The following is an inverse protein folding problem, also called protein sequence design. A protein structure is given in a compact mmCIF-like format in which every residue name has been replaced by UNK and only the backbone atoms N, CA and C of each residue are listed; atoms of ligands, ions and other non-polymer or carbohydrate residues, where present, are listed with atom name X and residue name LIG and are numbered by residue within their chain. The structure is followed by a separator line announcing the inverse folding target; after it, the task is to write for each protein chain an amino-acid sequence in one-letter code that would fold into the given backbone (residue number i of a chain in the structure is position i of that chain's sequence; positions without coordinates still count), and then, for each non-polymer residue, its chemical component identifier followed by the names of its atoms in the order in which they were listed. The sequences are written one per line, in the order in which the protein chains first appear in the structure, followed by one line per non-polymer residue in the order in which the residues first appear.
data_IF_652106697414
#
_entry.id   IF_652106697414
#
_cell.length_a   1.000
_cell.length_b   1.000
_cell.length_c   1.000
_cell.angle_alpha   90.00
_cell.angle_beta   90.00
_cell.angle_gamma   90.00
#
_symmetry.space_group_name_H-M   'P 1'
#
loop_
_entity.id
_entity.type
_entity.pdbx_description
1 polymer ?
#
# COMPACT_ATOMS: atom_id res chain seq x y z
N UNK A 1 -31.63 -29.06 -6.51
CA UNK A 1 -30.53 -28.04 -6.74
C UNK A 1 -30.64 -26.76 -7.45
N UNK A 2 -31.00 -25.54 -7.20
CA UNK A 2 -31.41 -24.28 -8.31
C UNK A 2 -29.86 -24.75 -9.28
N UNK A 3 -30.47 -24.25 -10.37
CA UNK A 3 -29.51 -24.23 -11.74
C UNK A 3 -28.56 -23.05 -12.04
N UNK A 4 -27.32 -22.85 -12.39
CA UNK A 4 -27.13 -21.83 -12.25
C UNK A 4 -27.64 -20.11 -13.26
N UNK A 5 -28.91 -20.48 -13.84
CA UNK A 5 -29.48 -19.40 -14.44
C UNK A 5 -29.78 -19.17 -13.17
N UNK A 6 -31.04 -19.84 -12.30
CA UNK A 6 -31.37 -19.21 -11.14
C UNK A 6 -30.96 -18.69 -10.44
N UNK A 7 -29.32 -18.87 -9.62
CA UNK A 7 -28.46 -18.63 -9.04
C UNK A 7 -28.47 -17.19 -9.35
N UNK A 8 -28.02 -17.15 -10.98
CA UNK A 8 -27.55 -16.36 -11.25
C UNK A 8 -28.40 -14.45 -10.85
N UNK A 9 -29.82 -15.20 -11.51
CA UNK A 9 -31.01 -14.16 -11.24
C UNK A 9 -31.15 -13.56 -10.01
N UNK A 10 -31.26 -14.67 -8.87
CA UNK A 10 -31.34 -14.58 -7.49
C UNK A 10 -30.40 -13.44 -7.35
N UNK A 11 -29.28 -13.58 -7.60
CA UNK A 11 -27.74 -12.49 -7.39
C UNK A 11 -28.20 -11.45 -7.13
N UNK A 12 -28.51 -11.32 -9.05
CA UNK A 12 -28.95 -10.15 -9.60
C UNK A 12 -30.25 -9.69 -9.03
N UNK A 13 -30.97 -10.06 -8.64
CA UNK A 13 -32.26 -9.28 -7.90
C UNK A 13 -31.78 -8.37 -6.47
N UNK A 14 -31.05 -9.38 -5.66
CA UNK A 14 -30.57 -9.42 -4.70
C UNK A 14 -29.69 -7.76 -4.77
N UNK A 15 -28.34 -8.07 -5.86
CA UNK A 15 -28.00 -6.88 -6.42
C UNK A 15 -28.66 -5.55 -6.57
N UNK A 16 -29.46 -5.50 -7.36
CA UNK A 16 -30.36 -4.42 -7.65
C UNK A 16 -31.27 -3.86 -6.30
N UNK A 17 -31.72 -4.66 -5.61
CA UNK A 17 -32.14 -4.24 -4.36
C UNK A 17 -31.32 -3.52 -3.48
N UNK A 18 -30.32 -4.04 -3.05
CA UNK A 18 -29.32 -3.71 -2.51
C UNK A 18 -28.39 -2.21 -2.98
N UNK A 19 -28.46 -1.97 -4.32
CA UNK A 19 -28.29 -1.25 -4.92
C UNK A 19 -28.99 0.09 -4.69
N UNK A 20 -30.62 -0.61 -5.28
CA UNK A 20 -31.69 1.13 -4.58
C UNK A 20 -31.35 1.52 -3.27
N UNK A 21 -31.58 0.11 -2.26
CA UNK A 21 -31.27 0.67 -0.90
C UNK A 21 -29.85 1.74 -0.95
N UNK A 22 -29.06 1.10 -1.28
CA UNK A 22 -27.82 1.97 -1.15
C UNK A 22 -27.64 3.54 -1.97
N UNK A 23 -28.17 3.62 -3.14
CA UNK A 23 -28.46 4.65 -3.62
C UNK A 23 -29.32 5.62 -3.00
N UNK A 24 -30.47 5.49 -2.43
CA UNK A 24 -31.69 6.02 -1.24
C UNK A 24 -30.62 6.37 0.27
N UNK A 25 -29.89 5.73 0.23
CA UNK A 25 -29.22 5.87 1.99
C UNK A 25 -27.94 6.77 1.46
N UNK A 26 -27.16 6.90 0.29
CA UNK A 26 -26.04 7.68 -0.19
C UNK A 26 -27.17 9.10 0.02
N UNK A 27 -27.98 9.56 -1.45
CA UNK A 27 -28.81 10.64 -0.82
C UNK A 27 -29.66 11.24 0.29
N UNK A 28 -29.83 10.33 1.65
CA UNK A 28 -29.70 10.85 2.69
C UNK A 28 -28.82 10.96 3.57
N UNK A 29 -27.84 11.32 2.98
CA UNK A 29 -26.55 11.88 3.87
C UNK A 29 -26.37 12.68 4.20
N UNK A 30 -26.19 13.85 5.01
CA UNK A 30 -26.15 15.11 5.33
C UNK A 30 -24.43 15.32 5.30
N UNK A 31 -23.71 14.47 5.46
CA UNK A 31 -22.08 14.14 4.96
C UNK A 31 -21.84 14.70 3.88
N UNK A 32 -20.32 14.97 3.97
CA UNK A 32 -19.62 14.89 2.56
C UNK A 32 -19.19 13.49 2.23
N UNK A 33 -18.50 12.91 1.50
CA UNK A 33 -18.09 11.70 1.26
C UNK A 33 -16.29 11.88 0.56
N UNK A 34 -15.70 10.61 0.88
CA UNK A 34 -14.52 10.69 0.23
C UNK A 34 -14.74 9.44 -0.42
N UNK A 35 -14.20 9.40 -1.85
CA UNK A 35 -13.84 8.34 -2.51
C UNK A 35 -12.28 7.66 -2.87
N UNK A 36 -11.65 6.57 -3.07
CA UNK A 36 -10.89 5.77 -3.62
C UNK A 36 -10.81 5.22 -4.44
N UNK A 37 -10.00 5.69 -5.84
CA UNK A 37 -9.77 4.67 -7.33
C UNK A 37 -8.46 4.02 -6.97
N UNK A 38 -8.62 2.53 -7.38
CA UNK A 38 -7.49 1.70 -7.39
C UNK A 38 -8.11 1.57 -8.95
N UNK A 39 -6.29 1.54 -9.91
CA UNK A 39 -6.72 0.47 -10.88
C UNK A 39 -5.27 0.05 -11.07
N UNK A 40 -5.60 -1.64 -11.53
CA UNK A 40 -4.06 -2.71 -11.28
C UNK A 40 -4.20 -3.29 -12.81
N UNK A 41 -3.57 -3.60 -13.41
CA UNK A 41 -3.63 -4.69 -14.80
C UNK A 41 -3.06 -6.07 -13.64
N UNK A 42 -3.85 -6.96 -13.95
CA UNK A 42 -3.88 -8.55 -13.77
C UNK A 42 -3.03 -8.76 -14.76
N UNK A 43 -2.48 -10.06 -13.91
CA UNK A 43 -1.78 -11.59 -14.92
C UNK A 43 -2.18 -11.78 -16.35
N UNK A 44 -3.57 -11.55 -16.73
CA UNK A 44 -4.11 -11.77 -17.64
C UNK A 44 -4.27 -10.26 -19.25
N UNK A 45 -3.10 -9.17 -18.51
CA UNK A 45 -3.22 -8.45 -19.24
C UNK A 45 -4.27 -7.21 -19.13
N UNK A 46 -5.80 -7.49 -18.48
CA UNK A 46 -6.60 -6.85 -18.29
C UNK A 46 -6.60 -5.96 -16.58
N UNK A 47 -7.52 -4.68 -17.74
CA UNK A 47 -6.94 -3.63 -16.24
C UNK A 47 -8.18 -3.84 -15.65
N UNK A 48 -8.12 -3.40 -14.58
CA UNK A 48 -9.16 -3.11 -13.55
C UNK A 48 -9.34 -1.83 -12.71
N UNK A 49 -10.66 -0.82 -12.55
CA UNK A 49 -10.95 -0.05 -12.05
C UNK A 49 -11.95 -0.27 -10.51
N UNK A 50 -11.79 0.00 -9.73
CA UNK A 50 -12.36 -0.27 -8.58
C UNK A 50 -12.86 1.36 -7.78
N UNK A 51 -13.98 1.62 -8.02
CA UNK A 51 -14.01 3.37 -7.44
C UNK A 51 -15.08 3.10 -5.77
N UNK A 52 -14.42 3.47 -5.11
CA UNK A 52 -14.83 3.25 -3.57
C UNK A 52 -15.28 4.63 -2.80
N UNK A 53 -16.50 4.38 -2.58
CA UNK A 53 -16.49 5.45 -1.35
C UNK A 53 -16.79 5.03 0.19
N UNK A 54 -16.15 6.53 1.12
CA UNK A 54 -16.07 6.21 2.43
C UNK A 54 -16.61 7.25 2.95
N UNK A 55 -17.50 6.88 4.15
CA UNK A 55 -18.24 8.22 4.99
C UNK A 55 -18.65 7.97 6.49
N UNK A 56 -18.60 8.92 7.43
CA UNK A 56 -18.80 8.09 8.91
C UNK A 56 -20.54 7.94 8.79
N UNK A 57 -21.11 7.36 9.42
CA UNK A 57 -23.19 7.26 9.38
C UNK A 57 -22.98 8.26 10.47
N UNK A 58 -24.64 8.10 11.09
CA UNK A 58 -24.61 8.40 12.64
C UNK A 58 -24.57 7.85 13.36
N UNK A 59 -24.33 6.49 13.23
CA UNK A 59 -23.51 5.69 14.58
C UNK A 59 -22.00 6.23 14.22
N UNK A 60 -22.07 7.06 14.14
CA UNK A 60 -20.65 7.48 13.98
C UNK A 60 -19.41 6.15 13.98
N UNK A 61 -19.74 5.00 12.72
CA UNK A 61 -19.53 4.07 12.22
C UNK A 61 -18.69 4.69 10.52
N UNK A 62 -17.20 3.99 10.86
CA UNK A 62 -16.62 4.04 9.28
C UNK A 62 -17.45 3.12 8.61
N UNK A 63 -17.71 3.94 7.18
CA UNK A 63 -18.58 2.94 5.76
C UNK A 63 -17.57 2.89 4.89
N UNK A 64 -17.25 1.90 3.99
CA UNK A 64 -16.73 1.65 3.12
C UNK A 64 -18.03 0.82 1.91
N UNK A 65 -18.19 1.31 0.75
CA UNK A 65 -18.73 0.85 -0.03
C UNK A 65 -18.29 0.90 -1.53
N UNK A 66 -18.05 -0.25 -2.25
CA UNK A 66 -17.70 -0.21 -3.56
C UNK A 66 -19.10 -0.01 -4.72
N UNK A 67 -18.74 1.13 -5.24
CA UNK A 67 -19.78 1.84 -5.88
C UNK A 67 -19.32 1.16 -7.19
N UNK A 68 -18.59 0.86 -7.86
CA UNK A 68 -18.56 0.51 -9.38
C UNK A 68 -16.85 -0.59 -9.09
N UNK A 69 -17.37 -1.75 -9.60
CA UNK A 69 -16.21 -2.59 -10.12
C UNK A 69 -16.08 -3.07 -11.76
N UNK A 70 -15.46 -2.26 -12.60
CA UNK A 70 -15.47 -2.62 -13.95
C UNK A 70 -13.84 -2.96 -14.29
N UNK A 71 -13.85 -3.97 -16.05
CA UNK A 71 -13.56 -3.85 -16.55
C UNK A 71 -13.32 -2.72 -17.44
N UNK A 72 -11.72 -1.98 -17.55
CA UNK A 72 -11.34 -1.28 -18.38
C UNK A 72 -10.55 -0.76 -19.12
N UNK A 73 -11.60 -1.34 -20.63
CA UNK A 73 -11.31 -1.71 -22.34
C UNK A 73 -10.59 0.42 -22.41
N UNK A 74 -9.26 0.53 -23.03
CA UNK A 74 -8.83 1.17 -23.69
C UNK A 74 -7.78 2.06 -23.10
N UNK A 75 -7.53 2.91 -23.14
CA UNK A 75 -6.15 3.76 -22.73
C UNK A 75 -6.85 4.30 -21.47
N UNK A 76 -6.02 4.29 -20.56
CA UNK A 76 -6.19 5.22 -18.72
C UNK A 76 -5.56 6.20 -19.21
N UNK A 77 -5.99 7.28 -20.29
CA UNK A 77 -5.55 8.88 -20.31
C UNK A 77 -6.62 9.22 -18.93
N UNK A 78 -6.21 10.87 -18.70
CA UNK A 78 -6.46 11.61 -17.60
C UNK A 78 -7.88 11.89 -17.73
N UNK A 79 -8.58 12.16 -19.16
CA UNK A 79 -9.32 12.24 -19.97
C UNK A 79 -10.55 11.17 -19.77
N UNK A 80 -9.94 10.07 -20.03
CA UNK A 80 -11.26 8.61 -19.86
C UNK A 80 -11.41 8.03 -18.96
N UNK A 81 -10.38 8.05 -17.81
CA UNK A 81 -10.31 8.18 -16.44
C UNK A 81 -11.70 9.15 -15.46
N UNK A 82 -11.40 10.43 -15.92
CA UNK A 82 -12.24 11.39 -15.49
C UNK A 82 -13.69 10.98 -15.78
N UNK A 83 -13.89 11.10 -17.25
CA UNK A 83 -15.69 11.06 -17.62
C UNK A 83 -16.33 9.40 -16.73
N UNK A 84 -15.36 8.42 -17.30
CA UNK A 84 -15.81 7.44 -16.33
C UNK A 84 -15.91 7.37 -14.83
N UNK A 85 -15.41 8.22 -14.19
CA UNK A 85 -15.71 8.30 -12.32
C UNK A 85 -16.87 9.76 -12.38
N UNK A 86 -16.52 10.64 -12.99
CA UNK A 86 -17.85 11.56 -13.18
C UNK A 86 -19.15 10.76 -13.52
N UNK A 87 -19.32 10.09 -14.29
CA UNK A 87 -20.46 9.17 -14.94
C UNK A 87 -20.75 8.30 -13.86
N UNK A 88 -19.90 7.89 -13.14
CA UNK A 88 -20.25 6.97 -11.94
C UNK A 88 -20.98 7.57 -10.54
N UNK A 89 -20.49 9.23 -10.03
CA UNK A 89 -20.64 10.24 -9.31
C UNK A 89 -21.87 10.07 -9.60
N UNK A 90 -22.52 10.76 -10.79
CA UNK A 90 -23.84 10.88 -11.34
C UNK A 90 -24.76 10.07 -11.08
N UNK A 91 -24.57 8.92 -11.65
CA UNK A 91 -25.53 7.87 -11.33
C UNK A 91 -25.75 7.19 -10.21
N UNK A 92 -24.82 7.72 -9.05
CA UNK A 92 -25.19 7.42 -7.88
C UNK A 92 -25.48 9.01 -6.91
N UNK A 93 -26.13 9.91 -7.57
CA UNK A 93 -26.15 11.23 -7.01
C UNK A 93 -25.18 11.66 -6.02
N UNK A 94 -24.02 11.37 -5.66
CA UNK A 94 -22.89 11.64 -4.58
C UNK A 94 -22.33 12.95 -5.46
N UNK A 95 -22.34 13.74 -6.62
CA UNK A 95 -21.29 14.54 -7.21
C UNK A 95 -20.99 15.42 -6.30
N UNK A 96 -22.42 16.19 -5.76
CA UNK A 96 -22.48 17.44 -4.99
C UNK A 96 -21.96 16.83 -3.59
N UNK A 97 -21.82 15.87 -3.24
CA UNK A 97 -21.44 15.70 -1.73
C UNK A 97 -19.57 15.25 -1.80
N UNK A 98 -18.88 15.47 -2.67
CA UNK A 98 -17.72 14.83 -2.82
C UNK A 98 -17.02 16.03 -1.58
N UNK A 99 -15.97 15.35 -1.06
CA UNK A 99 -15.18 15.70 -0.21
C UNK A 99 -13.60 15.55 -0.63
N UNK A 100 -13.18 14.72 -1.10
CA UNK A 100 -11.78 14.23 -1.38
C UNK A 100 -11.63 12.94 -2.48
N UNK A 101 -10.60 13.26 -3.15
CA UNK A 101 -10.74 11.39 -3.84
C UNK A 101 -9.33 10.81 -3.72
N UNK A 102 -8.99 9.99 -3.24
CA UNK A 102 -7.93 9.22 -3.19
C UNK A 102 -7.18 8.25 -4.19
N UNK A 103 -6.00 8.63 -5.11
CA UNK A 103 -5.66 7.71 -6.00
C UNK A 103 -4.23 7.33 -6.06
N UNK A 104 -3.68 6.68 -6.44
CA UNK A 104 -2.22 6.54 -6.98
C UNK A 104 -1.57 7.48 -7.49
N UNK A 105 -0.32 7.72 -7.41
CA UNK A 105 0.69 8.43 -7.97
C UNK A 105 1.26 8.68 -9.24
N UNK A 106 0.16 7.69 -9.89
CA UNK A 106 0.23 7.72 -11.83
C UNK A 106 0.05 9.40 -12.24
N UNK A 107 0.54 9.49 -13.16
CA UNK A 107 0.49 10.64 -14.18
C UNK A 107 -1.07 10.94 -14.54
N UNK A 108 -1.30 10.13 -15.31
CA UNK A 108 -2.90 10.49 -15.58
C UNK A 108 -3.66 10.19 -14.61
N UNK A 109 -3.67 10.08 -13.11
CA UNK A 109 -4.55 10.61 -12.22
C UNK A 109 -3.92 11.90 -12.02
N UNK A 110 -3.35 12.84 -12.44
CA UNK A 110 -3.14 14.19 -11.74
C UNK A 110 -3.95 14.96 -12.84
N UNK A 111 -4.21 14.35 -13.97
CA UNK A 111 -5.45 15.13 -14.89
C UNK A 111 -6.26 15.08 -15.23
N UNK A 112 -6.89 13.35 -14.30
CA UNK A 112 -8.26 12.83 -14.48
C UNK A 112 -8.56 14.39 -13.04
N UNK A 113 -8.06 14.23 -11.90
CA UNK A 113 -8.58 15.33 -11.06
C UNK A 113 -8.44 16.46 -10.84
N UNK A 114 -7.74 17.36 -11.96
CA UNK A 114 -7.74 18.26 -11.91
C UNK A 114 -8.77 18.54 -13.19
N UNK A 115 -9.40 17.89 -14.25
CA UNK A 115 -10.78 17.80 -14.51
C UNK A 115 -11.81 17.61 -13.66
N UNK A 116 -11.64 16.83 -13.14
CA UNK A 116 -12.79 16.25 -11.84
C UNK A 116 -12.91 18.10 -11.06
N UNK A 117 -11.88 18.68 -10.57
CA UNK A 117 -11.88 20.03 -10.02
C UNK A 117 -13.11 21.27 -11.08
N UNK A 118 -12.18 21.15 -12.02
CA UNK A 118 -12.97 21.73 -13.02
C UNK A 118 -14.57 22.02 -12.85
N UNK A 119 -15.05 20.39 -13.72
CA UNK A 119 -16.25 20.23 -13.53
C UNK A 119 -17.39 20.17 -11.92
N UNK A 120 -16.53 19.74 -10.89
CA UNK A 120 -17.53 19.64 -9.70
C UNK A 120 -17.56 21.28 -9.02
N UNK A 121 -16.59 21.73 -9.45
CA UNK A 121 -16.33 23.85 -9.28
C UNK A 121 -17.72 24.60 -9.93
N UNK A 122 -17.99 24.14 -11.17
CA UNK A 122 -18.89 24.90 -12.01
C UNK A 122 -20.49 24.74 -10.92
N UNK A 123 -20.43 23.31 -10.40
CA UNK A 123 -21.57 23.73 -9.66
C UNK A 123 -21.38 23.96 -8.12
N UNK A 124 -20.62 24.04 -7.79
CA UNK A 124 -20.05 24.68 -6.01
C UNK A 124 -19.89 23.39 -5.52
N UNK A 125 -19.58 22.00 -6.23
CA UNK A 125 -19.83 20.96 -5.32
C UNK A 125 -18.58 21.04 -4.08
N UNK A 126 -17.47 21.56 -4.70
CA UNK A 126 -16.22 21.07 -3.80
C UNK A 126 -16.13 22.17 -2.67
N UNK A 127 -15.71 21.90 -1.32
CA UNK A 127 -15.32 22.97 -0.40
C UNK A 127 -13.63 23.53 -0.95
N UNK A 128 -14.02 24.42 -0.46
CA UNK A 128 -12.59 25.29 -0.84
C UNK A 128 -12.05 25.15 -2.14
N UNK A 129 -12.86 25.12 -3.19
CA UNK A 129 -13.13 25.18 -4.49
C UNK A 129 -11.91 24.13 -5.26
N UNK A 130 -12.01 22.61 -4.31
CA UNK A 130 -11.47 22.10 -4.70
C UNK A 130 -9.74 21.89 -3.89
N UNK A 131 -9.49 22.86 -3.17
CA UNK A 131 -8.07 23.07 -2.31
C UNK A 131 -7.91 21.29 -1.88
N UNK A 132 -8.60 20.55 -1.17
CA UNK A 132 -8.49 19.27 -0.52
C UNK A 132 -8.87 18.05 -1.20
N UNK A 133 -9.25 18.23 -2.17
CA UNK A 133 -9.81 17.48 -3.14
C UNK A 133 -8.84 16.27 -3.28
N UNK A 134 -7.61 16.58 -3.81
CA UNK A 134 -6.99 15.67 -4.49
C UNK A 134 -6.08 14.86 -3.11
N UNK A 135 -6.02 13.65 -2.86
CA UNK A 135 -4.93 13.05 -1.89
C UNK A 135 -4.49 12.03 -2.63
N UNK A 136 -2.96 12.02 -2.14
CA UNK A 136 -2.45 10.65 -2.95
C UNK A 136 -2.27 9.68 -1.98
N UNK A 137 -2.41 8.56 -2.47
CA UNK A 137 -2.07 6.77 -1.70
C UNK A 137 -1.02 6.61 -1.09
N UNK A 138 -0.83 6.65 0.04
CA UNK A 138 0.00 6.84 1.41
C UNK A 138 1.21 5.51 0.88
N UNK A 139 0.15 4.77 1.05
CA UNK A 139 0.93 3.19 0.60
C UNK A 139 1.96 2.84 -0.84
N UNK A 140 0.79 3.55 -2.20
CA UNK A 140 1.54 3.82 -3.26
C UNK A 140 3.26 4.93 -2.93
N UNK A 141 3.03 6.05 -2.34
CA UNK A 141 4.44 6.63 -1.87
C UNK A 141 5.14 5.78 -1.06
N UNK A 142 4.78 5.44 -0.27
CA UNK A 142 5.89 4.02 0.57
C UNK A 142 6.53 3.31 -0.57
N UNK A 143 5.99 2.74 -0.92
CA UNK A 143 6.61 1.59 -2.43
C UNK A 143 7.14 2.76 -3.13
N UNK A 144 6.90 3.76 -3.68
CA UNK A 144 7.83 4.15 -4.94
C UNK A 144 9.48 4.93 -3.78
N UNK A 145 9.26 4.97 -2.94
CA UNK A 145 10.20 5.40 -1.96
C UNK A 145 11.08 4.53 -1.31
N UNK A 146 10.55 2.98 -1.28
CA UNK A 146 11.27 2.05 -0.53
C UNK A 146 12.04 1.21 -1.90
N UNK A 147 11.57 1.01 -3.41
CA UNK A 147 11.47 0.69 -4.20
C UNK A 147 12.95 1.19 -4.92
N UNK A 148 13.08 2.67 -4.88
CA UNK A 148 14.37 3.61 -4.95
C UNK A 148 15.44 3.09 -4.33
N UNK A 149 15.15 2.85 -2.54
CA UNK A 149 16.14 2.11 -1.56
C UNK A 149 16.71 0.54 -1.73
N UNK A 150 15.71 0.31 -2.36
CA UNK A 150 15.48 -1.54 -2.02
C UNK A 150 17.02 -1.61 -3.88
N UNK A 151 16.91 -0.82 -4.43
CA UNK A 151 18.01 -1.15 -5.46
C UNK A 151 19.28 -0.44 -5.28
N UNK A 152 19.69 0.11 -4.16
CA UNK A 152 20.43 0.55 -3.96
C UNK A 152 21.51 -0.83 -2.96
N UNK A 153 20.81 -2.34 -2.83
CA UNK A 153 21.19 -3.39 -2.02
C UNK A 153 20.32 -4.60 -2.76
N UNK A 154 20.10 -4.27 -4.14
CA UNK A 154 19.68 -5.06 -4.94
C UNK A 154 20.61 -6.57 -5.47
N UNK A 155 22.27 -6.46 -5.44
CA UNK A 155 22.62 -7.54 -5.27
C UNK A 155 22.96 -8.88 -4.38
N UNK A 156 22.37 -8.07 -3.16
CA UNK A 156 22.61 -8.94 -2.16
C UNK A 156 20.67 -9.85 -1.83
N UNK A 157 19.80 -8.95 -2.36
CA UNK A 157 18.82 -9.29 -2.29
C UNK A 157 18.50 -10.46 -3.69
N UNK A 158 19.00 -9.96 -4.66
CA UNK A 158 19.46 -11.22 -5.62
C UNK A 158 19.81 -12.38 -5.44
N UNK A 159 21.36 -12.36 -4.63
CA UNK A 159 21.97 -13.75 -3.67
C UNK A 159 20.73 -14.98 -2.91
N UNK A 160 20.40 -13.82 -2.02
CA UNK A 160 19.07 -14.57 -1.21
C UNK A 160 17.46 -14.84 -2.09
N UNK A 161 17.03 -14.34 -3.32
CA UNK A 161 15.82 -14.39 -4.27
C UNK A 161 16.47 -15.76 -4.50
N UNK A 162 17.58 -15.96 -5.40
CA UNK A 162 18.24 -16.81 -6.38
C UNK A 162 18.18 -18.42 -5.56
N UNK A 163 18.91 -17.95 -4.01
CA UNK A 163 18.84 -19.31 -2.94
C UNK A 163 17.12 -19.38 -2.53
N UNK A 164 16.30 -19.00 -2.59
CA UNK A 164 15.04 -19.10 -2.17
C UNK A 164 14.31 -19.77 -3.16
N UNK A 165 14.29 -19.30 -4.50
CA UNK A 165 13.56 -20.30 -5.59
C UNK A 165 14.09 -21.34 -6.19
N UNK A 166 15.67 -21.16 -5.99
CA UNK A 166 16.20 -22.81 -6.23
C UNK A 166 15.32 -23.22 -5.02
N UNK A 167 15.40 -23.48 -3.23
CA UNK A 167 14.45 -24.18 -3.04
C UNK A 167 12.87 -24.13 -3.51
N UNK A 168 12.34 -23.02 -3.56
CA UNK A 168 11.03 -23.38 -3.55
C UNK A 168 10.51 -24.10 -4.73
N UNK A 169 11.15 -24.14 -5.89
CA UNK A 169 11.29 -24.82 -6.80
C UNK A 169 11.82 -26.46 -6.87
N UNK A 170 12.30 -27.11 -6.03
CA UNK A 170 12.91 -28.25 -5.64
C UNK A 170 11.94 -28.88 -4.35
N UNK A 171 11.57 -29.67 -4.86
CA UNK A 171 10.45 -30.58 -3.14
C UNK A 171 11.77 -31.03 -2.69
N UNK A 172 12.90 -31.92 -3.23
CA UNK A 172 13.92 -32.71 -2.93
C UNK A 172 14.90 -31.32 -1.93
N UNK A 173 15.14 -29.88 -2.65
CA UNK A 173 15.85 -29.29 -2.31
C UNK A 173 14.61 -28.51 -0.51
N UNK A 174 13.23 -28.60 -0.44
CA UNK A 174 12.73 -27.62 0.44
C UNK A 174 12.72 -29.01 1.23
N UNK A 175 12.89 -30.12 1.31
CA UNK A 175 12.77 -31.12 2.20
C UNK A 175 14.05 -31.36 3.10
N UNK A 176 15.49 -31.13 2.26
CA UNK A 176 16.62 -30.92 2.31
C UNK A 176 16.82 -29.52 3.26
N UNK A 177 16.13 -28.75 2.93
CA UNK A 177 16.21 -27.30 3.72
C UNK A 177 15.33 -27.70 4.69
N UNK A 178 14.01 -27.94 5.18
CA UNK A 178 13.60 -28.51 6.24
C UNK A 178 14.50 -29.39 7.27
N UNK A 179 15.01 -30.27 6.94
CA UNK A 179 16.18 -31.10 7.65
C UNK A 179 17.00 -29.99 8.38
N UNK A 180 18.12 -28.78 7.57
CA UNK A 180 18.70 -28.40 8.10
C UNK A 180 18.37 -27.14 8.91
N UNK A 181 17.50 -26.54 8.60
CA UNK A 181 16.19 -25.63 10.06
C UNK A 181 15.82 -26.49 10.91
N UNK A 182 15.95 -27.72 10.88
CA UNK A 182 15.62 -28.48 12.19
C UNK A 182 16.57 -29.04 13.34
N UNK A 183 17.68 -29.34 12.07
CA UNK A 183 19.23 -29.35 12.57
C UNK A 183 20.05 -28.11 13.45
N UNK A 184 19.29 -26.84 12.77
CA UNK A 184 19.50 -26.09 13.57
C UNK A 184 18.83 -25.03 14.66
N UNK A 185 18.03 -26.14 15.05
CA UNK A 185 17.27 -25.83 16.22
C UNK A 185 15.98 -24.52 16.00
N UNK A 186 15.59 -24.59 14.79
CA UNK A 186 14.73 -23.47 14.15
C UNK A 186 13.29 -24.20 13.55
N UNK A 187 12.02 -23.36 14.03
CA UNK A 187 11.28 -24.28 13.64
C UNK A 187 10.60 -23.96 12.25
N UNK A 188 10.24 -25.31 11.72
CA UNK A 188 10.51 -26.15 10.58
C UNK A 188 9.12 -26.18 10.02
N UNK A 189 8.08 -25.68 10.66
CA UNK A 189 6.93 -25.16 10.34
C UNK A 189 6.38 -24.22 9.86
N UNK A 190 7.41 -22.94 10.03
CA UNK A 190 7.65 -21.81 9.11
C UNK A 190 7.70 -21.93 7.70
N UNK A 191 7.36 -21.34 7.06
CA UNK A 191 7.35 -21.60 5.07
C UNK A 191 8.70 -20.57 4.79
N UNK A 192 8.84 -20.53 3.43
CA UNK A 192 10.15 -19.24 2.92
C UNK A 192 9.03 -18.85 2.17
N UNK A 193 9.17 -17.73 2.30
CA UNK A 193 8.43 -16.57 1.65
C UNK A 193 9.23 -16.05 0.26
N UNK A 194 8.40 -16.60 -1.38
CA UNK A 194 8.80 -16.11 -2.31
C UNK A 194 8.75 -14.54 -2.78
N UNK A 195 8.80 -13.38 -2.99
CA UNK A 195 8.99 -12.63 -3.23
C UNK A 195 8.39 -12.43 -4.92
N UNK A 196 7.56 -10.86 -5.36
CA UNK A 196 7.74 -10.45 -6.76
C UNK A 196 8.34 -9.28 -6.61
N UNK A 197 9.17 -9.02 -8.03
CA UNK A 197 9.99 -7.85 -7.73
C UNK A 197 9.72 -6.78 -7.64
N UNK A 198 8.60 -6.45 -8.32
CA UNK A 198 7.59 -5.36 -8.40
C UNK A 198 6.97 -4.98 -7.33
N UNK A 199 6.81 -6.01 -6.50
CA UNK A 199 6.19 -5.61 -4.59
C UNK A 199 7.29 -5.67 -3.43
N UNK A 200 7.64 -4.79 -3.08
CA UNK A 200 8.75 -4.62 -2.19
C UNK A 200 7.95 -5.27 -0.75
N UNK A 201 6.76 -5.52 -0.55
CA UNK A 201 6.68 -6.37 0.62
C UNK A 201 6.48 -7.41 0.46
N UNK A 202 6.61 -7.85 -0.34
CA UNK A 202 6.73 -9.82 -0.61
C UNK A 202 8.29 -9.66 -0.73
N UNK A 203 9.26 -8.72 -1.02
CA UNK A 203 11.06 -8.89 -1.03
C UNK A 203 10.99 -8.69 0.94
N UNK A 204 10.13 -7.95 1.50
CA UNK A 204 10.32 -7.22 3.08
C UNK A 204 10.84 -8.98 3.70
N UNK A 205 8.78 -9.79 3.00
CA UNK A 205 8.95 -10.75 3.72
C UNK A 205 9.59 -12.23 3.52
N UNK A 206 10.31 -11.82 2.26
CA UNK A 206 11.17 -13.39 2.09
C UNK A 206 12.84 -13.21 2.78
N UNK A 207 13.24 -11.65 2.79
CA UNK A 207 14.36 -11.36 3.32
C UNK A 207 13.97 -11.35 4.99
N UNK A 208 13.06 -11.35 6.14
CA UNK A 208 12.41 -11.85 6.98
C UNK A 208 12.54 -13.00 7.24
N UNK A 209 12.49 -14.17 6.21
CA UNK A 209 12.06 -15.23 6.71
C UNK A 209 13.46 -16.31 6.18
N UNK A 210 14.30 -15.47 5.27
CA UNK A 210 15.68 -15.79 4.46
C UNK A 210 16.57 -15.71 6.22
N UNK A 211 16.56 -14.53 6.59
CA UNK A 211 17.25 -14.09 8.05
C UNK A 211 16.70 -14.81 9.19
N UNK A 212 15.76 -15.95 9.22
CA UNK A 212 14.91 -16.51 10.45
C UNK A 212 15.64 -17.49 9.80
N UNK A 213 16.07 -18.04 8.71
CA UNK A 213 17.09 -18.97 8.43
C UNK A 213 18.57 -19.27 8.24
N UNK A 214 18.64 -17.97 8.27
CA UNK A 214 20.17 -17.71 8.15
C UNK A 214 21.00 -19.22 8.16
N UNK A 215 20.93 -19.92 9.94
CA UNK A 215 21.79 -20.78 9.80
C UNK A 215 21.16 -22.16 9.21
N UNK A 216 20.57 -22.50 8.48
CA UNK A 216 19.92 -23.41 7.67
C UNK A 216 20.32 -23.13 6.31
N UNK A 217 20.55 -21.92 5.97
CA UNK A 217 21.06 -21.37 4.46
C UNK A 217 22.62 -21.81 4.65
N UNK A 218 23.52 -21.25 6.03
CA UNK A 218 25.12 -21.79 6.06
C UNK A 218 24.65 -23.49 5.84
N UNK A 219 24.15 -23.97 6.10
CA UNK A 219 24.53 -25.53 6.01
C UNK A 219 24.13 -26.30 4.99
N UNK A 220 23.51 -25.22 4.18
CA UNK A 220 23.15 -25.37 2.88
C UNK A 220 23.99 -25.38 1.78
N UNK A 221 24.67 -24.00 2.10
CA UNK A 221 26.08 -23.53 1.49
C UNK A 221 27.12 -25.25 1.49
N UNK A 222 27.45 -25.13 3.08
CA UNK A 222 28.70 -25.97 3.29
C UNK A 222 28.46 -27.23 2.70
N UNK A 223 27.36 -27.86 2.70
CA UNK A 223 26.78 -29.14 1.80
C UNK A 223 26.94 -29.23 0.02
N UNK A 224 26.21 -28.33 -0.25
CA UNK A 224 26.79 -27.53 -1.85
C UNK A 224 27.37 -26.43 -2.06
N UNK A 225 28.44 -25.71 -1.80
CA UNK A 225 28.90 -24.71 -2.07
C UNK A 225 29.18 -23.62 -3.26
N UNK A 226 28.74 -24.75 -4.49
CA UNK A 226 28.67 -24.53 -5.82
C UNK A 226 27.50 -23.92 -6.25
N UNK A 227 26.03 -24.73 -5.40
CA UNK A 227 24.95 -23.99 -5.66
C UNK A 227 24.40 -23.15 -4.98
N UNK A 228 25.14 -22.46 -3.79
CA UNK A 228 24.31 -21.91 -2.92
C UNK A 228 25.92 -20.79 -2.88
N UNK A 229 26.46 -20.31 -3.72
CA UNK A 229 27.86 -19.61 -4.05
C UNK A 229 27.45 -18.21 -3.29
N UNK A 230 26.16 -17.78 -3.64
CA UNK A 230 25.65 -16.38 -3.56
C UNK A 230 25.60 -15.95 -2.02
N UNK A 231 25.51 -16.93 -1.10
CA UNK A 231 25.16 -16.82 -0.22
C UNK A 231 26.51 -16.82 1.11
N UNK A 232 27.69 -16.98 0.97
CA UNK A 232 29.11 -17.65 1.50
C UNK A 232 29.21 -15.94 1.87
N UNK A 233 29.14 -15.01 1.51
CA UNK A 233 29.39 -13.85 2.26
C UNK A 233 28.58 -13.36 3.61
N UNK A 234 29.70 -13.41 4.60
CA UNK A 234 28.30 -13.04 5.70
C UNK A 234 28.22 -11.64 5.75
N UNK A 235 29.11 -10.37 5.11
CA UNK A 235 28.63 -9.45 5.31
C UNK A 235 27.56 -8.93 4.30
N UNK A 236 26.70 -9.63 3.16
CA UNK A 236 25.73 -9.49 2.64
C UNK A 236 24.50 -10.18 3.97
N UNK A 237 24.75 -10.71 4.71
CA UNK A 237 23.55 -11.26 5.52
C UNK A 237 23.51 -10.74 6.51
N UNK A 238 24.75 -9.28 7.05
CA UNK A 238 24.77 -8.12 8.06
C UNK A 238 23.62 -7.01 7.35
N UNK A 239 24.09 -7.22 5.88
CA UNK A 239 23.73 -5.80 4.91
C UNK A 239 22.05 -5.84 4.85
N UNK A 240 21.79 -7.30 4.25
CA UNK A 240 20.67 -7.83 4.52
C UNK A 240 19.39 -7.77 5.71
N UNK A 241 20.24 -8.07 6.98
CA UNK A 241 19.40 -7.86 8.18
C UNK A 241 19.15 -6.00 8.79
N UNK A 242 20.19 -5.58 8.01
CA UNK A 242 20.43 -4.11 7.98
C UNK A 242 19.27 -3.42 7.30
N UNK A 243 19.18 -3.97 6.17
CA UNK A 243 18.29 -3.16 5.64
C UNK A 243 16.64 -4.18 6.13
N UNK A 244 16.31 -5.27 6.29
CA UNK A 244 15.27 -5.40 6.82
C UNK A 244 14.66 -5.00 8.25
N UNK A 245 15.37 -4.60 8.62
CA UNK A 245 15.38 -3.60 9.74
C UNK A 245 14.90 -1.95 9.56
N UNK A 246 15.24 -1.91 8.22
CA UNK A 246 14.80 -0.43 7.88
C UNK A 246 13.23 -0.57 7.41
N UNK A 247 12.72 -1.23 6.33
CA UNK A 247 11.66 -2.20 5.48
C UNK A 247 11.03 -2.26 6.20
N UNK A 248 11.11 -3.05 7.89
CA UNK A 248 9.75 -3.31 9.01
C UNK A 248 9.40 -1.93 9.07
N UNK A 249 9.76 -0.94 9.09
CA UNK A 249 8.72 0.32 9.39
C UNK A 249 8.48 0.43 8.98
N UNK A 250 8.17 0.50 7.23
CA UNK A 250 7.36 1.04 6.08
C UNK A 250 6.76 -0.19 6.26
N UNK A 251 6.81 -1.54 6.40
CA UNK A 251 6.27 -2.80 6.69
C UNK A 251 4.89 -2.73 7.80
N UNK A 252 5.35 -1.95 8.98
CA UNK A 252 4.24 -1.76 9.75
C UNK A 252 3.41 -0.68 9.68
N UNK A 253 3.85 0.28 9.06
CA UNK A 253 3.26 1.69 8.44
C UNK A 253 2.41 1.70 7.58
N UNK A 254 2.74 0.65 6.41
CA UNK A 254 1.55 0.14 5.16
C UNK A 254 0.51 -0.89 5.31
N UNK A 255 0.81 -1.57 6.44
CA UNK A 255 -0.23 -2.33 7.06
C UNK A 255 -1.28 -1.28 7.43
N UNK A 256 -0.59 -0.68 8.62
CA UNK A 256 -1.69 0.29 9.68
C UNK A 256 -2.37 1.88 8.40
N UNK A 257 -1.91 1.90 7.33
CA UNK A 257 -2.65 2.43 6.23
C UNK A 257 -3.72 1.50 5.24
N UNK A 258 -3.73 0.38 5.47
CA UNK A 258 -4.30 -0.42 4.51
C UNK A 258 -5.71 -1.02 5.62
N UNK A 259 -5.57 0.05 7.06
CA UNK A 259 -6.74 -0.59 7.56
C UNK A 259 -8.05 -0.38 6.83
N UNK A 260 -9.56 -1.00 7.54
CA UNK A 260 -10.74 -0.64 6.42
C UNK A 260 -11.82 -0.22 7.32
N UNK A 261 -11.27 -0.61 9.16
CA UNK A 261 -12.37 -0.40 10.22
C UNK A 261 -12.44 0.99 10.76
N UNK A 262 -11.61 1.18 10.65
CA UNK A 262 -10.98 2.46 11.49
C UNK A 262 -10.32 3.59 10.45
N UNK A 263 -10.34 4.99 10.77
CA UNK A 263 -9.84 5.83 10.44
C UNK A 263 -8.18 6.15 10.06
N UNK A 264 -7.91 6.37 8.96
CA UNK A 264 -6.64 6.35 8.58
C UNK A 264 -5.83 7.60 8.39
N UNK A 265 -6.51 8.59 8.34
CA UNK A 265 -6.20 9.79 7.65
C UNK A 265 -5.68 10.42 8.85
N UNK A 266 -5.97 10.30 9.97
CA UNK A 266 -5.30 11.24 10.94
C UNK A 266 -4.11 10.89 11.72
N UNK A 267 -3.39 9.02 11.09
CA UNK A 267 -2.60 8.72 11.32
C UNK A 267 -1.56 9.24 10.41
N UNK A 268 -1.72 9.51 9.05
CA UNK A 268 -0.88 9.85 8.34
C UNK A 268 0.14 10.78 8.32
N UNK A 269 -0.45 12.41 9.39
CA UNK A 269 0.93 13.22 8.84
C UNK A 269 1.95 12.57 9.99
N UNK A 270 1.47 12.07 11.41
CA UNK A 270 2.65 11.75 12.30
C UNK A 270 3.73 10.21 11.93
N UNK A 271 3.25 9.22 10.72
CA UNK A 271 3.60 8.48 10.57
C UNK A 271 4.53 8.60 9.01
N UNK A 272 4.16 9.59 8.65
CA UNK A 272 4.89 10.24 7.50
C UNK A 272 5.86 11.01 8.00
N UNK A 273 5.66 11.33 9.08
CA UNK A 273 6.93 12.50 10.07
C UNK A 273 8.00 11.44 9.99
N UNK A 274 7.21 10.35 11.57
CA UNK A 274 8.45 9.10 11.54
C UNK A 274 9.27 8.63 10.47
N UNK A 275 8.42 8.12 8.94
CA UNK A 275 9.09 8.03 7.91
C UNK A 275 10.44 9.18 7.95
N UNK A 276 10.21 9.99 7.76
CA UNK A 276 10.89 11.24 7.37
C UNK A 276 12.33 11.23 8.46
N UNK A 277 12.01 10.94 9.72
CA UNK A 277 12.80 10.98 10.56
C UNK A 277 13.70 9.88 10.24
N UNK A 278 13.32 8.68 10.38
CA UNK A 278 13.68 7.76 9.93
C UNK A 278 15.15 7.72 8.78
N UNK A 279 14.47 8.30 7.80
CA UNK A 279 15.19 8.34 6.53
C UNK A 279 16.22 9.40 6.59
N UNK A 280 16.12 10.69 7.40
CA UNK A 280 17.23 11.31 7.83
C UNK A 280 18.14 10.63 8.98
N UNK A 281 18.12 9.65 10.03
CA UNK A 281 18.93 9.17 10.64
C UNK A 281 19.66 8.33 9.90
N UNK A 282 19.07 7.49 9.03
CA UNK A 282 19.83 6.51 8.11
C UNK A 282 20.63 6.71 7.41
N UNK A 283 20.45 8.05 6.71
CA UNK A 283 21.13 8.91 6.02
C UNK A 283 22.41 9.03 6.19
N UNK A 284 22.93 9.19 7.93
CA UNK A 284 23.96 9.63 8.50
C UNK A 284 24.35 7.92 9.51
N UNK A 285 23.79 6.95 8.87
CA UNK A 285 24.10 5.31 9.03
C UNK A 285 25.79 5.37 8.96
N UNK A 286 26.47 4.58 9.70
CA UNK A 286 27.60 4.22 9.64
C UNK A 286 28.01 3.02 8.70
N UNK A 287 27.23 2.30 7.99
CA UNK A 287 27.30 1.74 7.47
C UNK A 287 26.84 2.51 5.68
N UNK A 288 27.55 2.52 4.49
CA UNK A 288 27.66 2.96 3.31
C UNK A 288 26.75 2.41 2.57
N UNK A 289 26.41 1.85 3.15
CA UNK A 289 25.13 0.90 1.96
C UNK A 289 23.64 1.61 2.43
N UNK A 290 23.12 1.64 3.55
CA UNK A 290 22.38 2.00 4.31
C UNK A 290 22.23 3.09 3.87
N UNK A 291 23.56 4.38 4.35
CA UNK A 291 23.36 6.03 3.94
C UNK A 291 23.41 6.13 2.60
N UNK A 292 24.04 5.49 1.53
CA UNK A 292 22.99 5.57 -0.05
C UNK A 292 21.57 5.34 -0.16
N UNK A 293 21.33 3.99 0.62
CA UNK A 293 20.13 4.13 0.43
C UNK A 293 19.15 5.05 1.21
N UNK A 294 19.41 5.25 2.40
CA UNK A 294 18.64 6.39 2.89
C UNK A 294 18.49 7.75 2.00
N UNK A 295 19.66 7.87 1.69
CA UNK A 295 20.23 9.16 0.83
C UNK A 295 18.94 9.45 -0.18
N UNK A 296 18.92 7.85 -1.17
CA UNK A 296 18.10 7.71 -2.25
C UNK A 296 16.07 8.05 -2.48
N UNK A 297 16.49 6.93 -1.14
CA UNK A 297 14.91 7.21 -0.19
C UNK A 297 14.50 8.71 0.24
N UNK A 298 15.20 9.83 0.46
CA UNK A 298 15.14 10.89 0.89
C UNK A 298 14.56 11.86 -0.33
N UNK A 299 15.98 12.08 -1.18
CA UNK A 299 15.39 12.61 -2.55
C UNK A 299 13.89 12.28 -3.20
N UNK A 300 13.65 10.89 -2.61
CA UNK A 300 12.37 10.56 -3.35
C UNK A 300 11.09 11.09 -2.66
N UNK A 301 11.36 10.70 -1.17
CA UNK A 301 10.25 10.88 -0.39
C UNK A 301 9.83 12.70 -0.44
N UNK A 302 11.26 13.36 -0.33
CA UNK A 302 10.95 14.61 -0.18
C UNK A 302 9.89 15.45 -1.87
N UNK A 303 10.08 14.79 -2.39
CA UNK A 303 9.30 15.22 -3.83
C UNK A 303 7.60 15.03 -3.21
N UNK A 304 7.37 14.07 -2.49
CA UNK A 304 6.07 13.64 -2.43
C UNK A 304 5.68 14.44 -0.76
N UNK A 305 6.46 14.82 0.15
CA UNK A 305 6.26 15.46 0.96
C UNK A 305 5.47 17.12 0.91
N UNK A 306 6.10 17.73 -0.19
CA UNK A 306 5.87 18.91 -0.50
C UNK A 306 4.86 18.52 -1.45
N UNK A 307 4.45 17.36 -1.99
CA UNK A 307 2.74 17.43 -2.53
C UNK A 307 1.93 16.54 -1.23
N UNK A 308 1.98 16.52 -0.41
CA UNK A 308 1.10 15.61 0.73
C UNK A 308 -0.05 17.18 0.96
N UNK A 309 -1.09 16.72 1.17
CA UNK A 309 -2.32 17.60 1.28
C UNK A 309 -2.22 17.48 2.97
N UNK A 310 -2.75 19.32 3.15
CA UNK A 310 -2.78 19.37 4.50
C UNK A 310 -3.67 19.26 4.79
N UNK A 311 -4.74 18.41 4.53
CA UNK A 311 -6.18 17.85 5.18
C UNK A 311 -5.81 16.93 5.68
N UNK A 312 -4.54 16.30 5.88
CA UNK A 312 -4.45 14.95 6.09
C UNK A 312 -3.07 15.38 7.79
N UNK A 313 -2.58 16.77 7.88
CA UNK A 313 -2.14 17.55 8.86
C UNK A 313 -3.28 18.09 9.80
N UNK A 314 -4.81 18.26 8.95
CA UNK A 314 -5.63 19.07 9.76
C UNK A 314 -6.88 17.33 10.54
N UNK A 315 -6.36 15.97 9.66
CA UNK A 315 -6.94 14.96 10.62
C UNK A 315 -6.12 14.62 11.69
N UNK A 316 -5.18 14.18 11.71
CA UNK A 316 -4.24 14.47 12.73
C UNK A 316 -4.34 15.43 13.75
N UNK A 317 -4.67 17.05 13.40
CA UNK A 317 -4.59 17.89 14.95
C UNK A 317 -6.01 17.78 15.48
N UNK A 318 -6.98 17.04 14.57
CA UNK A 318 -8.61 16.77 15.29
C UNK A 318 -8.82 15.38 15.79
N UNK A 319 -7.67 14.80 15.74
CA UNK A 319 -7.68 13.27 17.06
C UNK A 319 -7.11 14.43 18.18
N UNK A 320 -7.51 13.88 19.41
CA UNK A 320 -7.35 14.33 20.76
C UNK A 320 -6.06 13.55 20.98
N UNK A 321 -5.73 12.54 20.80
CA UNK A 321 -4.56 12.11 21.17
C UNK A 321 -3.29 12.31 21.28
N UNK A 322 -3.19 12.87 20.08
CA UNK A 322 -2.05 13.84 19.59
C UNK A 322 -2.06 15.07 20.20
N UNK A 323 -3.24 15.97 20.37
CA UNK A 323 -3.00 17.07 21.53
C UNK A 323 -2.95 17.09 22.74
N UNK A 324 -3.53 15.89 23.17
CA UNK A 324 -3.26 16.21 24.81
C UNK A 324 -1.75 15.41 25.02
N UNK A 325 -0.58 14.88 24.50
CA UNK A 325 0.42 14.56 24.61
C UNK A 325 1.29 15.73 24.38
N UNK A 326 0.85 16.44 23.49
CA UNK A 326 1.41 18.11 23.38
C UNK A 326 1.33 19.08 24.74
N UNK A 327 0.54 18.80 25.46
CA UNK A 327 0.09 19.14 26.82
C UNK A 327 0.51 19.07 28.11
N UNK A 328 0.61 17.42 28.44
CA UNK A 328 0.92 16.64 29.10
C UNK A 328 2.72 16.89 29.19
N UNK A 329 3.10 16.96 27.80
CA UNK A 329 4.76 17.34 28.20
C UNK A 329 5.12 18.59 28.65
N UNK A 330 3.49 19.66 28.63
CA UNK A 330 4.23 20.86 28.82
C UNK A 330 4.27 20.51 30.79
N UNK A 331 4.01 20.12 31.10
CA UNK A 331 3.13 19.67 32.45
C UNK A 331 4.80 19.41 33.55
N UNK A 332 5.36 18.26 33.17
CA UNK A 332 7.24 18.64 33.33
C UNK A 332 8.03 19.38 32.99
#
# INVERSE_FOLDING_TARGET
MNCRVTYRNEVLEIFKEKKDQLYCSLGSLSCRLSATMDLWTSRQNKSYMCITVHFIDDNWSVQKRILRFLHSDGRHTGLNLCEEVMKNLFDWNIDGKMFSFTLDNDSANGLCVANMISRLNDNQALYSSGKFFHVRCAAHIINLVVQVGINSIKKSIEGIRGAVNKIKNSPLLEEEFRKRATESNLDSTKGLSSDVSTRWNSTYLMLRDALYFRKAFKRMHSADPSRFADLQKDEMWDEVNALCKCLRIFHLITELFSGTSYPTSNLFFIKFSEIKLKIENWSNDRSVSIANMALSMKIKFAKYWEKSNMILAIGCFLDPRYKMGLIEEQRD
#
